data_IF_457524098611
#
_entry.id   IF_457524098611
#
_cell.length_a   1.000
_cell.length_b   1.000
_cell.length_c   1.000
_cell.angle_alpha   90.00
_cell.angle_beta   90.00
_cell.angle_gamma   90.00
#
_symmetry.space_group_name_H-M   'P 1'
#
loop_
_entity.id
_entity.type
_entity.pdbx_description
1 polymer ?
#
# COMPACT_ATOMS: atom_id res chain seq x y z
N UNK A 1 -23.40 2.74 7.55
CA UNK A 1 -22.43 3.69 7.90
C UNK A 1 -21.30 2.09 7.93
N UNK A 2 -20.13 2.45 7.79
CA UNK A 2 -18.92 1.55 8.21
C UNK A 2 -19.16 1.37 10.10
N UNK A 3 -18.87 0.14 10.60
CA UNK A 3 -18.71 0.07 11.53
C UNK A 3 -17.52 0.65 12.32
N UNK A 4 -17.31 1.16 13.51
CA UNK A 4 -15.61 0.60 13.85
C UNK A 4 -14.98 -0.41 13.85
N UNK A 5 -15.35 -1.45 14.25
CA UNK A 5 -14.22 -2.79 13.86
C UNK A 5 -14.32 -3.36 12.42
N UNK A 6 -15.07 -2.74 11.38
CA UNK A 6 -14.86 -3.12 9.81
C UNK A 6 -13.67 -1.88 9.78
N UNK A 7 -13.37 -0.90 10.39
CA UNK A 7 -12.55 0.10 10.18
C UNK A 7 -11.22 -0.27 10.94
N UNK A 8 -11.25 -0.76 11.70
CA UNK A 8 -10.24 -1.24 12.75
C UNK A 8 -9.39 -2.34 11.46
N UNK A 9 -10.26 -3.28 11.06
CA UNK A 9 -10.33 -4.69 10.14
C UNK A 9 -9.38 -3.92 8.79
N UNK A 10 -10.04 -3.05 8.15
CA UNK A 10 -9.60 -2.59 7.01
C UNK A 10 -8.31 -1.58 7.17
N UNK A 11 -8.08 -1.25 8.58
CA UNK A 11 -6.88 -0.56 8.77
C UNK A 11 -5.52 -1.82 8.86
N UNK A 12 -6.04 -2.68 9.67
CA UNK A 12 -5.14 -4.53 9.84
C UNK A 12 -4.74 -4.62 8.47
N UNK A 13 -5.64 -4.94 7.67
CA UNK A 13 -5.35 -5.21 6.30
C UNK A 13 -3.87 -4.84 5.38
N UNK A 14 -4.59 -3.19 5.53
CA UNK A 14 -3.52 -1.84 4.98
C UNK A 14 -2.67 -1.84 4.99
N UNK A 15 -2.09 -1.99 6.84
CA UNK A 15 -0.96 -2.57 7.11
C UNK A 15 -0.10 -3.96 6.62
N UNK A 16 -0.78 -4.86 7.22
CA UNK A 16 0.17 -6.17 6.40
C UNK A 16 0.10 -6.21 5.10
N UNK A 17 -0.81 -5.30 4.26
CA UNK A 17 -0.60 -5.59 2.26
C UNK A 17 0.66 -4.28 2.55
N UNK A 18 1.14 -3.01 3.26
CA UNK A 18 1.89 -2.70 3.02
C UNK A 18 3.30 -3.06 3.57
N UNK A 19 2.90 -4.31 4.69
CA UNK A 19 3.98 -4.70 4.97
C UNK A 19 4.84 -6.05 3.64
N UNK A 20 3.83 -6.96 3.47
CA UNK A 20 3.78 -7.76 2.48
C UNK A 20 4.63 -7.11 1.18
N UNK A 21 3.89 -5.98 0.53
CA UNK A 21 4.39 -5.21 -0.47
C UNK A 21 5.87 -4.67 -0.41
N UNK A 22 6.36 -4.22 1.23
CA UNK A 22 8.00 -3.94 1.16
C UNK A 22 8.76 -4.58 1.41
N UNK A 23 8.37 -6.32 1.76
CA UNK A 23 8.95 -7.75 1.13
C UNK A 23 9.51 -7.42 -0.44
N UNK A 24 8.14 -7.86 -0.81
CA UNK A 24 8.50 -8.07 -1.98
C UNK A 24 9.24 -7.05 -2.78
N UNK A 25 9.36 -5.48 -2.74
CA UNK A 25 9.95 -4.16 -3.15
C UNK A 25 11.27 -4.92 -2.74
N UNK A 26 11.68 -5.26 -1.52
CA UNK A 26 13.20 -5.59 -0.94
C UNK A 26 13.83 -6.66 -1.20
N UNK A 27 12.65 -7.85 -1.95
CA UNK A 27 13.15 -9.03 -2.50
C UNK A 27 13.69 -8.81 -4.04
N UNK A 28 12.84 -7.80 -4.31
CA UNK A 28 13.41 -7.69 -6.16
C UNK A 28 14.74 -6.96 -5.83
N UNK A 29 15.14 -6.05 -4.79
CA UNK A 29 16.31 -5.30 -4.46
C UNK A 29 17.81 -6.17 -4.85
N UNK A 30 17.44 -7.23 -3.46
CA UNK A 30 18.34 -8.44 -3.53
C UNK A 30 18.52 -9.01 -4.41
N UNK A 31 17.52 -9.58 -5.32
CA UNK A 31 17.49 -9.86 -6.84
C UNK A 31 17.82 -9.28 -8.05
N UNK A 32 17.39 -8.20 -8.02
CA UNK A 32 18.14 -6.93 -9.01
C UNK A 32 20.10 -6.74 -8.99
N UNK A 33 20.63 -6.85 -7.70
CA UNK A 33 21.80 -6.96 -7.34
C UNK A 33 22.26 -8.09 -7.36
N UNK A 34 21.83 -9.21 -7.05
CA UNK A 34 22.42 -10.36 -7.25
C UNK A 34 22.87 -10.48 -8.94
N UNK A 35 21.79 -10.76 -9.64
CA UNK A 35 21.97 -10.66 -10.99
C UNK A 35 23.09 -10.14 -11.44
N UNK A 36 23.13 -8.46 -11.15
CA UNK A 36 24.09 -7.38 -11.47
C UNK A 36 25.61 -7.66 -11.09
N UNK A 37 25.73 -8.49 -9.77
CA UNK A 37 26.64 -9.15 -9.44
C UNK A 37 28.15 -9.95 -10.65
N UNK A 38 26.87 -10.65 -11.33
CA UNK A 38 27.18 -11.82 -12.48
C UNK A 38 27.80 -10.79 -13.63
N UNK A 39 27.38 -9.74 -13.59
CA UNK A 39 27.84 -8.58 -14.77
C UNK A 39 29.46 -8.03 -14.72
N UNK A 40 30.31 -8.76 -15.31
CA UNK A 40 31.49 -8.24 -14.97
C UNK A 40 32.08 -6.78 -15.30
N UNK A 41 32.45 -5.98 -14.65
CA UNK A 41 32.95 -5.03 -14.89
C UNK A 41 33.80 -4.59 -16.20
N UNK A 42 34.33 -5.54 -16.41
CA UNK A 42 35.12 -5.73 -17.58
C UNK A 42 35.04 -6.36 -18.75
N UNK A 43 34.43 -7.63 -19.12
CA UNK A 43 33.72 -8.11 -19.89
C UNK A 43 31.87 -7.79 -20.31
N UNK A 44 31.87 -6.48 -21.32
CA UNK A 44 30.73 -6.16 -21.25
C UNK A 44 29.19 -6.42 -21.58
N UNK A 45 29.94 -6.43 -23.33
CA UNK A 45 28.70 -6.89 -24.49
C UNK A 45 28.49 -8.19 -24.25
N UNK A 46 29.18 -8.91 -24.04
CA UNK A 46 28.69 -10.64 -24.03
C UNK A 46 27.92 -10.96 -22.71
N UNK A 47 27.66 -10.70 -21.99
CA UNK A 47 26.75 -10.73 -20.59
C UNK A 47 25.32 -9.66 -21.00
N UNK A 48 25.29 -8.57 -21.25
CA UNK A 48 24.84 -7.78 -21.10
C UNK A 48 22.86 -7.80 -21.39
N UNK A 49 22.99 -8.76 -22.83
CA UNK A 49 21.76 -8.91 -23.40
C UNK A 49 21.13 -10.50 -22.31
N UNK A 50 21.63 -11.21 -21.98
CA UNK A 50 21.72 -12.55 -21.09
C UNK A 50 20.91 -12.16 -19.58
N UNK A 51 21.89 -11.07 -19.07
CA UNK A 51 21.73 -10.41 -18.08
C UNK A 51 19.95 -9.28 -18.02
N UNK A 52 20.20 -8.67 -18.85
CA UNK A 52 18.34 -7.68 -19.00
C UNK A 52 17.79 -8.62 -19.08
N UNK A 53 17.65 -9.82 -20.05
CA UNK A 53 16.35 -10.85 -20.27
C UNK A 53 16.07 -11.95 -18.93
N UNK A 54 16.82 -12.09 -18.04
CA UNK A 54 16.89 -12.59 -16.60
C UNK A 54 16.14 -11.56 -15.73
N UNK A 55 16.26 -10.45 -15.54
CA UNK A 55 16.45 -9.23 -14.39
C UNK A 55 14.96 -8.64 -15.24
N UNK A 56 14.57 -8.79 -16.52
CA UNK A 56 13.03 -8.31 -16.97
C UNK A 56 12.10 -8.97 -16.23
N UNK A 57 12.34 -11.04 -16.66
CA UNK A 57 11.77 -11.88 -16.12
C UNK A 57 11.45 -11.78 -14.34
N UNK A 58 12.44 -11.59 -13.74
CA UNK A 58 12.54 -11.78 -12.68
C UNK A 58 11.63 -10.32 -12.04
N UNK A 59 11.81 -9.00 -12.43
CA UNK A 59 10.97 -8.14 -11.83
C UNK A 59 9.66 -8.06 -12.21
N UNK A 60 8.98 -8.33 -13.45
CA UNK A 60 7.70 -8.58 -13.75
C UNK A 60 7.18 -9.76 -12.92
N UNK A 61 8.04 -10.56 -12.74
CA UNK A 61 7.70 -12.04 -11.39
C UNK A 61 7.06 -11.56 -10.33
N UNK A 62 7.83 -10.16 -9.78
CA UNK A 62 7.94 -9.49 -8.48
C UNK A 62 6.63 -8.86 -8.81
N UNK A 63 6.60 -8.15 -10.42
CA UNK A 63 5.40 -7.26 -10.41
C UNK A 63 3.95 -8.16 -10.26
N UNK A 64 3.92 -8.85 -10.71
CA UNK A 64 2.61 -10.02 -10.89
C UNK A 64 2.28 -10.03 -9.41
N UNK A 65 3.21 -10.41 -8.68
CA UNK A 65 3.11 -10.74 -7.23
C UNK A 65 2.31 -9.34 -6.48
N UNK A 66 3.72 -7.99 -6.90
CA UNK A 66 2.46 -7.29 -5.65
C UNK A 66 1.37 -6.65 -6.90
N UNK A 67 1.10 -6.99 -8.22
CA UNK A 67 -0.23 -6.80 -8.69
C UNK A 67 -1.75 -7.41 -7.65
N UNK A 68 -1.17 -8.60 -7.63
CA UNK A 68 -2.24 -10.05 -7.11
C UNK A 68 -2.95 -9.66 -5.67
N UNK A 69 -1.63 -9.16 -4.61
CA UNK A 69 -1.79 -9.10 -3.76
C UNK A 69 -2.31 -7.82 -3.28
N UNK A 70 -2.63 -6.20 -4.79
CA UNK A 70 -2.97 -5.42 -4.34
C UNK A 70 -4.51 -5.45 -4.62
N UNK A 71 -4.58 -6.64 -5.72
CA UNK A 71 -6.20 -7.09 -6.07
C UNK A 71 -6.87 -7.55 -4.90
N UNK A 72 -6.52 -8.56 -4.25
CA UNK A 72 -7.09 -9.74 -3.09
C UNK A 72 -6.85 -8.35 -2.17
N UNK A 73 -6.68 -7.01 -1.26
CA UNK A 73 -6.23 -6.27 -0.70
C UNK A 73 -7.14 -5.19 -1.13
N UNK A 74 -7.53 -5.12 -2.39
CA UNK A 74 -8.63 -3.95 -2.47
C UNK A 74 -9.85 -4.89 -2.37
N UNK A 75 -10.25 -5.90 -3.09
CA UNK A 75 -11.36 -6.88 -2.40
C UNK A 75 -11.94 -6.93 -1.22
N UNK A 76 -11.12 -6.91 -0.48
CA UNK A 76 -11.68 -7.19 0.98
C UNK A 76 -11.51 -5.87 1.53
N UNK A 77 -10.48 -4.67 1.31
CA UNK A 77 -11.19 -3.43 1.88
C UNK A 77 -12.08 -3.01 1.67
N UNK A 78 -12.63 -3.03 0.14
CA UNK A 78 -13.68 -2.51 -0.50
C UNK A 78 -15.03 -3.27 -0.07
N UNK A 79 -15.16 -4.22 0.50
CA UNK A 79 -16.10 -5.34 1.12
C UNK A 79 -16.17 -4.98 2.33
N UNK A 80 -15.21 -4.30 3.06
CA UNK A 80 -15.63 -4.28 4.96
C UNK A 80 -15.73 -2.52 4.95
N UNK A 81 -15.64 -1.85 3.73
CA UNK A 81 -15.96 -0.31 4.00
C UNK A 81 -17.44 0.00 3.37
N UNK A 82 -17.61 -0.87 2.13
CA UNK A 82 -18.85 -0.68 1.22
C UNK A 82 -20.11 -1.83 1.55
N UNK A 83 -19.82 -2.59 2.05
CA UNK A 83 -20.63 -4.14 2.13
C UNK A 83 -20.95 -4.84 0.23
N UNK A 84 -19.72 -4.31 -0.60
CA UNK A 84 -19.34 -4.87 -1.65
C UNK A 84 -18.18 -4.95 -1.95
N UNK A 85 -17.55 -6.29 -2.77
CA UNK A 85 -16.69 -6.28 -3.45
C UNK A 85 -16.57 -6.44 -5.40
N UNK A 86 -15.22 -6.14 -5.66
CA UNK A 86 -15.14 -6.22 -7.61
C UNK A 86 -14.59 -8.06 -7.75
N UNK A 87 -15.45 -8.10 -8.81
CA UNK A 87 -14.45 -9.22 -9.28
C UNK A 87 -13.30 -9.22 -9.97
N UNK A 88 -12.50 -10.81 -9.99
CA UNK A 88 -11.50 -10.78 -10.37
C UNK A 88 -11.27 -10.77 -11.84
N UNK A 89 -10.41 -9.83 -12.60
CA UNK A 89 -10.82 -9.69 -14.03
C UNK A 89 -10.38 -10.95 -15.14
N UNK A 90 -9.88 -12.03 -13.90
CA UNK A 90 -9.60 -13.22 -14.80
C UNK A 90 -10.57 -14.22 -14.26
N UNK A 91 -11.00 -14.29 -14.02
CA UNK A 91 -11.73 -15.66 -13.24
C UNK A 91 -13.36 -15.11 -13.36
N UNK A 92 -14.43 -16.32 -13.98
CA UNK A 92 -15.86 -16.11 -13.31
C UNK A 92 -15.46 -16.63 -12.16
N UNK A 93 -16.41 -14.83 -11.28
CA UNK A 93 -17.00 -14.68 -10.05
C UNK A 93 -17.91 -14.92 -9.72
N UNK A 94 -18.34 -15.92 -8.77
CA UNK A 94 -20.23 -15.65 -8.32
C UNK A 94 -20.50 -14.22 -8.55
N UNK A 95 -22.17 -14.09 -8.62
CA UNK A 95 -22.33 -13.46 -7.79
C UNK A 95 -22.25 -12.74 -6.68
N UNK A 96 -21.97 -14.09 -5.60
CA UNK A 96 -21.84 -13.21 -4.30
C UNK A 96 -20.40 -14.32 -3.46
N UNK A 97 -19.66 -13.28 -3.29
CA UNK A 97 -18.70 -14.09 -1.94
C UNK A 97 -19.04 -13.90 -0.74
N UNK A 98 -18.47 -14.89 0.55
CA UNK A 98 -17.85 -14.45 1.64
C UNK A 98 -17.13 -13.90 2.04
N UNK A 99 -17.21 -12.89 3.30
CA UNK A 99 -16.27 -12.38 3.84
C UNK A 99 -14.85 -13.01 4.05
N UNK A 100 -15.72 -14.16 4.82
CA UNK A 100 -14.10 -15.25 4.72
C UNK A 100 -13.08 -15.37 3.62
N UNK A 101 -13.93 -16.13 2.85
CA UNK A 101 -12.93 -16.19 1.54
C UNK A 101 -12.25 -15.52 0.75
N UNK A 102 -12.53 -14.14 1.18
CA UNK A 102 -11.75 -12.49 0.63
C UNK A 102 -10.62 -12.24 1.78
N UNK A 103 -11.10 -12.25 3.35
CA UNK A 103 -9.91 -12.82 4.26
C UNK A 103 -8.82 -13.87 3.44
N UNK A 104 -9.26 -15.10 3.50
CA UNK A 104 -8.71 -16.19 3.16
C UNK A 104 -7.27 -15.59 1.82
N UNK A 105 -8.17 -15.02 0.55
CA UNK A 105 -7.27 -14.82 -0.48
C UNK A 105 -6.36 -13.41 0.06
N UNK A 106 -6.73 -13.19 0.86
CA UNK A 106 -5.64 -12.33 1.25
C UNK A 106 -4.24 -12.12 1.93
N UNK A 107 -5.21 -13.31 3.30
CA UNK A 107 -4.11 -13.94 3.89
C UNK A 107 -3.13 -14.77 3.34
N UNK A 108 -3.63 -15.22 2.24
CA UNK A 108 -2.34 -16.21 1.81
C UNK A 108 -1.41 -15.23 1.10
N UNK A 109 -1.70 -14.51 0.47
CA UNK A 109 -0.50 -13.68 -0.21
C UNK A 109 -0.06 -12.32 0.80
N UNK A 110 -0.59 -12.39 1.91
CA UNK A 110 -0.45 -11.29 2.85
C UNK A 110 0.75 -11.53 3.36
N UNK A 111 0.34 -12.95 3.93
CA UNK A 111 1.55 -14.04 5.18
C UNK A 111 1.34 -13.41 6.58
N UNK A 112 1.37 -11.83 6.68
CA UNK A 112 0.99 -11.82 8.35
C UNK A 112 -0.09 -11.26 8.60
N UNK A 113 -1.10 -11.51 7.86
CA UNK A 113 -2.28 -10.64 7.90
C UNK A 113 -3.61 -12.52 8.81
N UNK A 114 -3.58 -12.07 9.87
CA UNK A 114 -4.41 -12.31 11.03
C UNK A 114 -6.57 -12.26 11.12
N UNK A 115 -6.91 -13.23 10.17
CA UNK A 115 -8.23 -12.69 9.97
C UNK A 115 -8.93 -12.91 11.27
N UNK A 116 -9.65 -12.09 11.69
CA UNK A 116 -10.75 -12.08 13.32
C UNK A 116 -11.43 -13.48 12.96
N UNK A 117 -11.51 -13.76 14.23
CA UNK A 117 -12.24 -15.00 14.37
C UNK A 117 -13.68 -15.02 13.64
N UNK A 118 -14.23 -15.72 12.89
CA UNK A 118 -15.49 -15.79 12.45
C UNK A 118 -16.60 -16.13 13.69
N UNK A 119 -17.15 -15.31 13.79
CA UNK A 119 -18.86 -15.58 14.91
C UNK A 119 -19.21 -16.88 14.78
N UNK A 120 -19.14 -17.43 13.41
CA UNK A 120 -19.71 -19.03 13.43
C UNK A 120 -19.09 -20.07 13.52
N UNK A 121 -18.50 -20.05 14.46
CA UNK A 121 -17.53 -21.21 14.62
C UNK A 121 -17.57 -21.61 16.41
N UNK A 122 -18.25 -20.60 16.43
CA UNK A 122 -18.88 -20.77 18.52
C UNK A 122 -20.27 -21.93 18.98
N UNK A 123 -20.33 -22.47 17.51
CA UNK A 123 -21.98 -22.70 18.05
C UNK A 123 -22.59 -24.50 17.79
N UNK A 124 -20.82 -25.20 17.89
CA UNK A 124 -20.62 -26.94 17.82
C UNK A 124 -19.86 -27.32 18.73
N UNK A 125 -20.35 -27.28 20.13
CA UNK A 125 -20.21 -28.10 21.47
C UNK A 125 -21.01 -27.83 23.00
N UNK A 126 -22.32 -28.81 23.20
CA UNK A 126 -22.59 -28.66 24.16
C UNK A 126 -24.22 -29.05 23.85
N UNK A 127 -24.60 -29.97 23.39
CA UNK A 127 -26.02 -30.84 23.64
C UNK A 127 -25.27 -32.42 24.35
N UNK A 128 -25.40 -32.24 25.23
CA UNK A 128 -26.64 -32.95 25.95
C UNK A 128 -25.64 -33.30 28.04
N UNK A 129 -26.77 -33.93 28.70
CA UNK A 129 -27.12 -34.24 30.08
C UNK A 129 -28.07 -32.64 31.05
N UNK A 130 -28.60 -33.00 31.25
CA UNK A 130 -29.71 -33.79 31.59
C UNK A 130 -31.12 -33.51 32.07
N UNK A 131 -32.29 -33.89 31.89
CA UNK A 131 -33.76 -33.14 32.51
C UNK A 131 -33.58 -33.69 34.03
N UNK A 132 -34.37 -32.47 34.66
CA UNK A 132 -35.59 -32.88 35.37
C UNK A 132 -36.43 -31.98 35.65
N UNK A 133 -37.57 -32.47 35.49
CA UNK A 133 -39.07 -31.85 35.91
C UNK A 133 -39.41 -30.59 36.84
N UNK A 134 -40.27 -29.39 36.57
CA UNK A 134 -41.14 -28.96 37.18
C UNK A 134 -41.82 -29.24 38.34
N UNK A 135 -42.98 -28.98 39.12
CA UNK A 135 -43.24 -27.08 39.56
C UNK A 135 -43.56 -26.76 40.94
N UNK A 136 -43.48 -25.72 41.00
CA UNK A 136 -45.08 -25.06 42.25
C UNK A 136 -44.66 -23.29 42.24
N UNK A 137 -45.96 -23.37 42.61
CA UNK A 137 -46.77 -21.92 42.18
C UNK A 137 -46.36 -20.41 43.29
N UNK A 138 -46.68 -19.16 43.19
CA UNK A 138 -46.66 -18.06 44.28
C UNK A 138 -47.32 -16.75 43.44
N UNK A 139 -48.42 -16.75 43.42
CA UNK A 139 -49.28 -15.74 43.48
C UNK A 139 -48.78 -14.07 44.38
N UNK A 140 -48.57 -12.83 43.98
CA UNK A 140 -49.60 -11.64 43.91
C UNK A 140 -49.28 -10.51 43.64
N UNK A 141 -50.35 -9.67 43.50
CA UNK A 141 -50.24 -8.42 42.14
C UNK A 141 -50.09 -7.03 42.93
N UNK A 142 -49.19 -6.37 42.03
CA UNK A 142 -49.69 -4.53 42.27
C UNK A 142 -49.23 -3.50 42.85
N UNK A 143 -48.78 -2.20 43.12
CA UNK A 143 -49.06 -1.28 41.93
C UNK A 143 -47.95 -0.77 41.63
N UNK A 144 -47.67 0.51 40.27
CA UNK A 144 -47.26 1.42 39.94
C UNK A 144 -46.42 2.19 40.88
N UNK A 145 -44.81 2.79 40.06
CA UNK A 145 -44.72 3.85 40.20
C UNK A 145 -43.60 4.46 38.80
N UNK A 146 -44.29 5.23 38.19
CA UNK A 146 -43.51 5.83 37.60
C UNK A 146 -42.61 6.24 37.42
N UNK A 147 -41.30 5.92 36.42
CA UNK A 147 -39.96 6.64 36.48
C UNK A 147 -40.00 6.66 34.82
N UNK A 148 -39.44 7.65 34.00
CA UNK A 148 -38.80 7.69 32.64
C UNK A 148 -37.57 7.66 33.31
N UNK A 149 -37.42 6.04 32.47
CA UNK A 149 -36.03 5.95 31.96
C UNK A 149 -35.88 6.39 30.38
N UNK A 150 -35.48 7.27 30.38
CA UNK A 150 -34.56 7.61 28.84
C UNK A 150 -33.51 6.39 28.36
N UNK A 151 -34.03 5.87 28.08
CA UNK A 151 -33.39 4.30 27.38
C UNK A 151 -32.53 5.43 26.25
N UNK A 152 -31.16 4.96 26.72
CA UNK A 152 -29.50 5.27 26.04
C UNK A 152 -30.28 4.33 24.72
N UNK A 153 -30.47 5.22 23.25
CA UNK A 153 -30.20 4.06 22.57
C UNK A 153 -28.94 3.43 22.45
N UNK A 154 -29.37 1.92 22.90
CA UNK A 154 -28.40 0.78 22.63
C UNK A 154 -27.96 1.14 21.00
N UNK A 155 -26.62 1.66 21.10
CA UNK A 155 -26.15 2.27 19.67
C UNK A 155 -25.88 0.59 18.68
N UNK A 156 -26.69 0.73 17.62
CA UNK A 156 -27.52 -0.23 16.91
C UNK A 156 -26.41 -1.48 16.65
N UNK A 157 -27.01 -2.66 17.46
CA UNK A 157 -26.37 -3.68 17.51
C UNK A 157 -26.27 -4.38 15.76
N UNK A 158 -25.10 -4.33 15.29
CA UNK A 158 -25.15 -5.02 13.98
C UNK A 158 -26.80 -5.90 13.48
N UNK A 159 -27.29 -5.40 13.16
CA UNK A 159 -28.77 -6.52 12.30
C UNK A 159 -28.03 -7.31 11.40
N UNK A 160 -27.30 -8.41 11.41
CA UNK A 160 -26.97 -9.39 10.52
C UNK A 160 -26.72 -9.40 9.54
N UNK A 161 -26.06 -8.79 9.15
CA UNK A 161 -25.31 -8.39 7.69
C UNK A 161 -25.19 -9.89 7.32
N UNK A 162 -25.82 -9.90 6.24
CA UNK A 162 -25.50 -11.57 5.53
C UNK A 162 -23.93 -11.47 4.92
N UNK A 163 -22.72 -11.82 5.68
CA UNK A 163 -21.26 -11.63 5.38
C UNK A 163 -21.23 -12.72 4.94
N UNK A 164 -22.07 -14.13 4.84
CA UNK A 164 -22.03 -15.10 3.74
C UNK A 164 -22.36 -14.56 2.04
N UNK A 165 -22.96 -13.53 1.99
CA UNK A 165 -23.02 -13.01 0.58
C UNK A 165 -23.16 -11.61 0.50
N UNK A 166 -21.64 -11.56 0.33
CA UNK A 166 -21.15 -10.44 -0.36
C UNK A 166 -21.25 -10.18 -2.31
N UNK A 167 -22.05 -9.01 -2.68
CA UNK A 167 -22.20 -8.83 -3.84
C UNK A 167 -21.09 -8.26 -4.38
N UNK A 168 -20.55 -9.29 -5.50
CA UNK A 168 -19.75 -8.87 -6.67
C UNK A 168 -19.85 -7.70 -7.69
N UNK A 169 -19.07 -6.86 -7.72
CA UNK A 169 -19.36 -5.89 -8.52
C UNK A 169 -18.38 -6.16 -9.90
N UNK A 170 -18.43 -5.71 -10.87
CA UNK A 170 -17.85 -5.71 -12.38
C UNK A 170 -17.27 -4.01 -12.35
N UNK A 171 -16.18 -3.79 -12.50
CA UNK A 171 -15.44 -2.56 -13.31
C UNK A 171 -14.90 -3.13 -14.37
N UNK A 172 -15.82 -1.99 -15.70
CA UNK A 172 -16.08 -1.62 -17.08
C UNK A 172 -14.57 -1.57 -17.18
N UNK A 173 -14.08 -2.91 -18.27
CA UNK A 173 -12.74 -2.11 -18.79
C UNK A 173 -11.55 -2.49 -17.78
N UNK A 174 -11.37 -3.16 -17.11
CA UNK A 174 -10.70 -3.39 -16.06
C UNK A 174 -9.23 -4.37 -16.92
N UNK A 175 -9.68 -5.43 -16.98
CA UNK A 175 -8.79 -6.67 -17.85
C UNK A 175 -7.84 -5.74 -18.96
N UNK A 176 -8.59 -4.70 -19.92
CA UNK A 176 -7.96 -4.35 -21.03
C UNK A 176 -6.84 -3.57 -20.33
N UNK A 177 -7.40 -2.18 -19.59
CA UNK A 177 -6.37 -1.78 -18.74
C UNK A 177 -5.45 -2.13 -17.84
N UNK A 178 -5.40 -3.41 -17.14
CA UNK A 178 -4.37 -4.39 -16.17
C UNK A 178 -3.49 -4.93 -17.84
N UNK A 179 -3.84 -5.24 -18.62
CA UNK A 179 -3.15 -5.47 -19.27
C UNK A 179 -2.25 -4.91 -20.34
N UNK A 180 -2.71 -3.62 -20.61
CA UNK A 180 -2.28 -2.30 -20.83
C UNK A 180 -1.09 -2.03 -20.19
N UNK A 181 -1.19 -1.38 -18.93
CA UNK A 181 -0.27 -1.65 -17.90
C UNK A 181 1.16 -2.46 -17.72
N UNK A 182 0.38 -4.27 -17.98
CA UNK A 182 1.72 -4.53 -17.71
C UNK A 182 2.67 -4.40 -19.02
N UNK A 183 2.23 -4.37 -20.25
CA UNK A 183 2.63 -4.38 -21.52
C UNK A 183 3.53 -3.10 -21.49
N UNK A 184 2.81 -2.08 -21.25
CA UNK A 184 3.82 -0.74 -20.73
C UNK A 184 4.62 -0.75 -19.91
N UNK A 185 4.54 -1.40 -18.39
CA UNK A 185 5.81 -1.48 -17.55
C UNK A 185 7.10 -2.39 -18.09
N UNK A 186 6.54 -3.49 -18.65
CA UNK A 186 7.56 -4.11 -19.31
C UNK A 186 8.75 -3.67 -20.53
N UNK A 187 7.70 -2.49 -21.10
CA UNK A 187 8.65 -1.82 -21.87
C UNK A 187 9.51 -0.86 -21.48
N UNK A 188 9.17 -0.51 -20.12
CA UNK A 188 9.26 0.76 -19.37
C UNK A 188 10.46 0.21 -19.02
N UNK A 189 10.72 -0.67 -18.05
CA UNK A 189 11.30 -2.09 -17.49
C UNK A 189 12.76 -2.29 -18.67
N UNK A 190 12.38 -2.62 -19.51
CA UNK A 190 13.26 -2.92 -20.74
C UNK A 190 14.06 -1.89 -20.87
N UNK A 191 13.56 -0.52 -21.45
CA UNK A 191 14.40 0.61 -21.44
C UNK A 191 15.26 0.91 -20.16
N UNK A 192 14.97 1.11 -19.14
CA UNK A 192 15.01 1.30 -17.64
C UNK A 192 16.07 0.55 -17.22
N UNK A 193 16.08 -0.67 -17.67
CA UNK A 193 17.44 -1.64 -17.02
C UNK A 193 18.25 -1.03 -17.92
N UNK A 194 18.18 -1.37 -19.42
CA UNK A 194 19.18 -1.20 -20.38
C UNK A 194 20.76 0.06 -19.95
N UNK A 195 19.50 0.89 -19.95
CA UNK A 195 19.83 2.67 -19.65
C UNK A 195 20.73 2.83 -18.00
N UNK A 196 20.36 2.08 -17.37
CA UNK A 196 20.95 2.31 -15.99
C UNK A 196 21.52 1.28 -15.65
N UNK A 197 21.64 -0.05 -16.12
CA UNK A 197 22.60 -0.60 -15.88
C UNK A 197 23.59 -0.74 -17.09
N UNK A 198 23.97 -1.55 -18.21
CA UNK A 198 24.80 -1.59 -18.95
C UNK A 198 25.24 -0.54 -19.60
N UNK A 199 24.03 0.38 -20.19
CA UNK A 199 24.44 1.49 -21.06
C UNK A 199 24.95 2.53 -19.78
N UNK A 200 24.85 2.68 -18.70
CA UNK A 200 25.01 3.47 -17.78
C UNK A 200 26.60 3.48 -16.95
N UNK A 201 26.79 1.95 -17.23
CA UNK A 201 28.10 1.48 -16.24
C UNK A 201 29.58 1.39 -17.92
N UNK A 202 28.59 1.20 -19.01
CA UNK A 202 29.84 1.87 -20.10
C UNK A 202 30.21 3.02 -20.16
N UNK A 203 29.06 4.02 -20.15
CA UNK A 203 29.55 5.37 -19.92
C UNK A 203 30.31 6.10 -18.56
N UNK A 204 29.88 5.17 -17.71
CA UNK A 204 30.90 5.56 -16.58
C UNK A 204 32.29 5.61 -16.73
N UNK A 205 32.44 4.43 -16.94
CA UNK A 205 33.97 3.40 -17.58
C UNK A 205 34.79 4.42 -18.79
N UNK A 206 33.94 4.87 -19.79
CA UNK A 206 34.65 5.67 -20.65
C UNK A 206 35.22 6.53 -20.73
N UNK A 207 34.70 7.18 -19.79
CA UNK A 207 34.61 9.07 -18.75
C UNK A 207 36.40 8.28 -17.72
N UNK A 208 36.73 6.95 -17.56
CA UNK A 208 38.05 7.01 -16.98
C UNK A 208 39.07 6.57 -17.62
N UNK A 209 39.81 7.81 -17.97
CA UNK A 209 40.99 7.93 -19.03
C UNK A 209 42.46 6.98 -18.58
N UNK A 210 43.57 6.63 -19.60
CA UNK A 210 43.89 6.14 -19.47
C UNK A 210 45.27 6.34 -18.27
N UNK A 211 45.24 7.34 -18.13
CA UNK A 211 46.13 8.04 -17.29
C UNK A 211 46.47 7.83 -15.92
N UNK A 212 45.82 6.90 -14.94
CA UNK A 212 45.29 7.01 -13.84
C UNK A 212 46.77 5.45 -13.21
N UNK A 213 46.58 5.67 -12.19
CA UNK A 213 47.47 4.21 -11.89
C UNK A 213 46.79 3.21 -11.57
N UNK A 214 46.64 2.15 -12.01
CA UNK A 214 45.85 1.13 -11.96
C UNK A 214 45.44 0.52 -10.85
N UNK A 215 45.77 0.71 -9.78
CA UNK A 215 44.94 0.64 -8.42
C UNK A 215 43.68 1.58 -8.45
N UNK A 216 43.86 2.69 -9.15
CA UNK A 216 42.89 4.34 -8.33
C UNK A 216 41.89 3.91 -9.69
N UNK A 217 42.25 3.01 -10.96
CA UNK A 217 41.65 3.14 -11.91
C UNK A 217 40.43 1.78 -11.45
N UNK A 218 40.74 0.97 -11.17
CA UNK A 218 39.97 -0.59 -10.53
C UNK A 218 39.19 0.00 -9.17
N UNK A 219 39.30 1.52 -8.42
CA UNK A 219 38.90 1.85 -7.78
C UNK A 219 37.72 2.33 -8.00
N UNK A 220 37.92 3.20 -9.25
CA UNK A 220 36.73 3.73 -9.76
C UNK A 220 35.89 3.34 -10.38
N UNK A 221 36.87 1.82 -10.78
CA UNK A 221 35.58 0.67 -12.15
C UNK A 221 34.91 -0.24 -11.46
N UNK A 222 35.61 -0.01 -9.85
CA UNK A 222 34.45 -0.87 -8.61
C UNK A 222 33.26 -0.26 -8.21
N UNK A 223 33.58 1.48 -8.57
CA UNK A 223 32.73 2.48 -7.66
C UNK A 223 31.35 2.39 -8.71
N UNK A 224 31.75 2.54 -9.82
CA UNK A 224 30.69 2.94 -11.31
C UNK A 224 29.88 2.13 -11.45
N UNK A 225 30.18 0.31 -11.02
CA UNK A 225 29.69 -0.49 -11.15
C UNK A 225 29.41 -1.10 -10.28
N UNK A 226 29.54 -0.62 -8.51
CA UNK A 226 28.61 -0.52 -7.54
C UNK A 226 27.32 0.81 -7.86
N UNK A 227 27.44 1.73 -8.23
CA UNK A 227 26.90 2.97 -8.70
C UNK A 227 25.53 2.20 -9.74
N UNK A 228 25.77 1.94 -10.61
CA UNK A 228 24.96 1.43 -11.95
C UNK A 228 23.92 0.07 -11.44
N UNK A 229 24.70 -0.68 -10.19
CA UNK A 229 24.21 -1.85 -9.64
C UNK A 229 22.77 -1.23 -8.65
N UNK A 230 23.14 -0.35 -7.73
CA UNK A 230 22.37 0.80 -7.00
C UNK A 230 20.95 0.80 -7.98
N UNK A 231 21.17 1.96 -8.73
CA UNK A 231 20.29 2.80 -9.39
C UNK A 231 19.09 1.45 -10.29
N UNK A 232 20.46 0.98 -10.94
CA UNK A 232 19.25 -0.25 -11.63
C UNK A 232 18.48 -1.12 -10.40
N UNK A 233 19.06 -1.26 -9.47
CA UNK A 233 18.03 -2.45 -8.21
C UNK A 233 17.06 -1.76 -7.56
N UNK A 234 17.27 -0.01 -7.46
CA UNK A 234 16.27 1.06 -7.31
C UNK A 234 14.82 1.10 -8.53
N UNK A 235 15.29 1.17 -9.75
CA UNK A 235 13.98 1.14 -10.56
C UNK A 235 13.19 -0.30 -10.72
N UNK A 236 14.62 -1.54 -10.58
CA UNK A 236 13.55 -2.99 -10.42
C UNK A 236 12.77 -2.79 -9.36
N UNK A 237 12.98 -2.40 -8.10
CA UNK A 237 12.21 -2.23 -6.84
C UNK A 237 10.86 -1.44 -7.24
N UNK A 238 11.12 -0.33 -8.23
CA UNK A 238 9.62 0.94 -7.97
C UNK A 238 9.16 -0.41 -9.14
N UNK A 239 9.45 -0.70 -10.06
CA UNK A 239 8.72 -1.46 -11.17
C UNK A 239 7.80 -2.99 -10.85
N UNK A 240 8.35 -3.18 -10.02
CA UNK A 240 8.04 -4.28 -9.46
C UNK A 240 6.47 -3.68 -8.35
N UNK A 241 7.13 -3.36 -6.97
CA UNK A 241 6.30 -2.53 -5.84
C UNK A 241 5.19 -1.43 -7.25
N UNK A 242 5.14 -1.06 -8.61
CA UNK A 242 4.33 -0.93 -8.93
C UNK A 242 3.08 -1.15 -9.84
N UNK A 243 3.19 -2.95 -9.52
CA UNK A 243 2.21 -3.95 -9.72
C UNK A 243 0.89 -3.52 -8.66
N UNK A 244 1.55 -3.44 -7.48
CA UNK A 244 0.57 -3.04 -6.51
C UNK A 244 0.29 -1.42 -6.79
N UNK A 245 0.56 -0.51 -7.12
CA UNK A 245 0.22 0.67 -7.21
C UNK A 245 -0.35 1.10 -8.14
N UNK A 246 -0.37 0.43 -9.34
CA UNK A 246 -0.96 0.72 -10.65
C UNK A 246 -2.33 0.31 -10.53
N UNK A 247 -2.28 -0.99 -9.91
CA UNK A 247 -3.66 -1.50 -9.90
C UNK A 247 -4.43 -1.39 -8.56
N UNK A 248 -3.72 -0.78 -7.64
CA UNK A 248 -4.88 -0.01 -7.08
C UNK A 248 -5.44 1.20 -7.42
N UNK A 249 -4.62 1.54 -7.86
CA UNK A 249 -4.92 3.01 -8.96
C UNK A 249 -6.12 2.54 -9.86
N UNK A 250 -5.69 1.77 -10.27
CA UNK A 250 -6.73 1.97 -11.79
C UNK A 250 -8.32 0.80 -11.21
N UNK A 251 -8.26 0.25 -10.39
CA UNK A 251 -9.42 -0.47 -9.28
C UNK A 251 -10.03 0.75 -8.72
N UNK A 252 -9.41 1.98 -8.12
CA UNK A 252 -10.18 3.18 -7.91
C UNK A 252 -10.73 4.11 -8.40
N UNK A 253 -10.07 4.12 -9.83
CA UNK A 253 -10.21 4.98 -10.80
C UNK A 253 -11.69 4.89 -11.55
N UNK A 254 -12.12 3.33 -11.37
CA UNK A 254 -12.90 2.92 -11.91
C UNK A 254 -14.30 2.79 -11.11
N UNK A 255 -13.57 2.18 -10.04
CA UNK A 255 -14.86 2.20 -9.10
C UNK A 255 -15.64 3.01 -8.50
N UNK A 256 -17.00 3.12 -8.71
CA UNK A 256 -18.23 4.18 -8.11
C UNK A 256 -17.97 4.66 -6.97
N UNK A 257 -17.36 3.67 -5.90
CA UNK A 257 -17.71 3.40 -4.38
C UNK A 257 -16.76 4.30 -4.04
N UNK A 258 -15.66 4.27 -4.49
CA UNK A 258 -14.47 5.28 -4.48
C UNK A 258 -14.56 6.59 -4.84
N UNK A 259 -14.62 7.51 -3.56
CA UNK A 259 -15.20 8.44 -3.55
C UNK A 259 -13.89 9.33 -4.15
N UNK A 260 -12.49 8.68 -4.18
CA UNK A 260 -11.34 9.40 -4.09
C UNK A 260 -10.33 8.63 -3.40
N UNK A 261 -8.61 9.63 -3.63
CA UNK A 261 -7.67 8.68 -2.75
C UNK A 261 -7.20 9.81 -2.03
N UNK A 262 -6.36 9.32 -1.40
CA UNK A 262 -5.57 10.04 -0.25
C UNK A 262 -4.32 9.46 -0.56
N UNK A 263 -3.24 9.97 -0.38
CA UNK A 263 -1.73 9.92 -0.63
C UNK A 263 -1.30 9.50 0.84
N UNK A 264 0.10 8.53 1.11
CA UNK A 264 0.05 7.92 2.13
C UNK A 264 1.61 7.65 2.13
N UNK A 265 2.14 7.54 3.15
CA UNK A 265 3.84 6.70 3.58
C UNK A 265 3.63 5.72 4.12
N UNK A 266 4.40 4.57 4.06
CA UNK A 266 4.51 3.51 4.47
C UNK A 266 5.97 3.69 5.46
N UNK A 267 6.68 4.77 5.61
CA UNK A 267 7.42 4.86 6.83
C UNK A 267 7.32 5.57 7.70
N UNK A 268 6.12 6.75 7.35
CA UNK A 268 5.67 8.03 8.38
C UNK A 268 7.08 9.10 8.00
N UNK A 269 7.93 8.82 7.21
CA UNK A 269 8.85 9.90 7.01
C UNK A 269 8.79 9.85 5.47
N UNK A 270 8.09 10.69 4.72
CA UNK A 270 8.24 10.40 3.39
C UNK A 270 9.22 11.55 2.68
N UNK A 271 9.59 11.21 1.76
CA UNK A 271 10.67 12.33 1.07
C UNK A 271 9.68 13.85 0.91
N UNK A 272 10.14 15.35 0.84
CA UNK A 272 9.66 16.41 0.77
C UNK A 272 8.79 16.77 -0.51
N UNK A 273 8.72 15.86 -1.27
CA UNK A 273 7.48 15.61 -2.96
C UNK A 273 6.38 15.08 -2.41
N UNK A 274 6.77 13.94 -1.79
CA UNK A 274 5.90 13.15 -1.40
C UNK A 274 5.15 13.27 -0.27
N UNK A 275 5.41 14.39 0.82
CA UNK A 275 4.90 14.79 1.85
C UNK A 275 4.01 15.97 1.53
N UNK A 276 3.99 16.62 -0.03
CA UNK A 276 3.26 17.92 -0.62
C UNK A 276 1.58 16.95 -1.00
N UNK A 277 2.59 16.06 -1.62
CA UNK A 277 1.54 14.50 -2.34
C UNK A 277 0.17 14.55 -0.96
N UNK A 278 1.04 14.11 -0.13
CA UNK A 278 -0.10 13.58 1.01
C UNK A 278 -0.54 15.13 1.99
N UNK A 279 0.00 16.26 1.74
CA UNK A 279 -0.69 16.81 1.98
C UNK A 279 -2.01 17.91 1.75
N UNK A 280 -2.36 17.37 0.70
CA UNK A 280 -3.24 17.65 -0.02
C UNK A 280 -4.82 16.63 0.79
N UNK A 281 -4.37 15.70 1.36
CA UNK A 281 -5.64 15.23 1.83
C UNK A 281 -6.61 14.60 1.32
N UNK A 282 -7.32 14.31 1.13
CA UNK A 282 -8.54 13.11 0.21
C UNK A 282 -8.93 14.18 -1.34
N UNK A 283 -8.15 13.85 -2.24
CA UNK A 283 -8.60 14.12 -3.54
C UNK A 283 -9.73 13.23 -4.62
N UNK A 284 -10.97 13.76 -4.45
CA UNK A 284 -12.34 13.24 -4.82
C UNK A 284 -12.47 13.50 -6.38
N UNK A 285 -13.27 12.23 -6.94
CA UNK A 285 -13.32 12.48 -8.78
C UNK A 285 -14.59 13.46 -8.21
N UNK A 286 -14.74 14.23 -8.80
CA UNK A 286 -15.27 15.53 -9.54
C UNK A 286 -15.10 15.88 -11.25
N UNK A 287 -16.03 16.25 -12.15
CA UNK A 287 -16.29 15.90 -13.39
C UNK A 287 -15.26 17.44 -13.57
N UNK A 288 -14.71 18.12 -12.90
CA UNK A 288 -13.76 19.46 -12.67
C UNK A 288 -12.15 18.40 -12.43
N UNK A 289 -12.17 17.82 -11.54
CA UNK A 289 -11.14 16.64 -10.91
C UNK A 289 -10.29 15.84 -12.39
N UNK A 290 -10.64 16.15 -13.07
CA UNK A 290 -9.93 15.44 -14.72
C UNK A 290 -8.55 15.40 -14.53
N UNK A 291 -7.90 16.08 -13.70
CA UNK A 291 -6.52 15.40 -13.26
C UNK A 291 -5.95 14.73 -12.27
N UNK A 292 -7.21 13.69 -12.28
CA UNK A 292 -6.95 12.54 -11.47
C UNK A 292 -5.51 11.52 -11.89
N UNK A 293 -4.58 12.39 -11.97
CA UNK A 293 -3.58 11.43 -12.94
C UNK A 293 -2.16 11.33 -12.08
N UNK A 294 -2.08 11.53 -11.03
CA UNK A 294 -0.95 11.64 -10.68
C UNK A 294 -1.06 10.85 -9.72
N UNK A 295 -1.95 9.79 -9.27
CA UNK A 295 -1.71 8.75 -8.22
C UNK A 295 -1.17 7.66 -8.89
N UNK A 296 -1.00 7.38 -10.11
CA UNK A 296 0.23 6.16 -10.27
C UNK A 296 1.53 7.06 -10.87
N UNK A 297 2.24 8.13 -10.16
CA UNK A 297 3.54 8.74 -10.36
C UNK A 297 4.29 8.53 -9.21
N UNK A 298 4.92 7.34 -9.64
CA UNK A 298 6.27 6.70 -8.34
C UNK A 298 7.60 7.43 -9.15
N UNK A 299 8.26 7.83 -8.05
CA UNK A 299 10.17 7.68 -8.25
C UNK A 299 10.91 6.72 -7.87
N UNK A 300 11.72 6.30 -8.16
CA UNK A 300 13.23 5.39 -7.65
C UNK A 300 13.06 5.19 -6.06
N UNK A 301 12.81 4.45 -5.19
CA UNK A 301 12.79 4.38 -3.76
C UNK A 301 11.80 5.08 -2.91
N UNK A 302 10.50 5.08 -4.04
CA UNK A 302 9.61 6.00 -3.23
C UNK A 302 8.69 5.09 -2.06
N UNK A 303 8.53 5.23 -1.08
CA UNK A 303 7.70 4.87 -0.18
C UNK A 303 6.81 5.18 0.01
N UNK A 304 6.08 5.76 -1.10
CA UNK A 304 4.47 6.69 -1.01
C UNK A 304 3.49 5.22 -1.90
N UNK A 305 2.31 5.25 -1.35
CA UNK A 305 0.82 5.21 -2.42
C UNK A 305 -0.13 5.78 -2.57
N UNK A 306 -0.96 5.18 -3.19
CA UNK A 306 -2.29 6.04 -3.14
C UNK A 306 -3.88 4.74 -2.71
N UNK A 307 -4.17 5.79 -1.29
CA UNK A 307 -4.98 4.44 -0.67
C UNK A 307 -6.08 5.07 -1.05
N UNK A 308 -7.64 4.02 -1.51
CA UNK A 308 -8.94 4.59 -1.48
C UNK A 308 -10.02 5.11 -0.53
N UNK A 309 -10.30 6.10 -0.68
CA UNK A 309 -11.42 6.87 0.06
C UNK A 309 -12.91 6.71 -0.40
N UNK A 310 -13.61 5.58 0.48
CA UNK A 310 -14.97 5.17 0.46
C UNK A 310 -16.01 6.08 1.37
N UNK A 311 -14.80 6.44 2.17
CA UNK A 311 -16.03 7.45 3.01
C UNK A 311 -15.37 8.59 3.65
N UNK A 312 -16.20 9.75 4.21
CA UNK A 312 -14.98 10.90 4.99
C UNK A 312 -14.93 10.27 6.27
N UNK A 313 -15.73 9.35 7.23
CA UNK A 313 -16.04 8.73 8.04
C UNK A 313 -14.55 8.46 7.92
N UNK A 314 -14.35 7.01 7.54
CA UNK A 314 -13.26 6.14 7.20
C UNK A 314 -11.93 7.23 6.99
N UNK A 315 -11.74 8.17 6.22
CA UNK A 315 -10.64 9.10 6.45
C UNK A 315 -10.39 10.18 7.72
N UNK A 316 -11.09 10.27 8.34
CA UNK A 316 -11.18 10.45 9.93
C UNK A 316 -10.49 10.24 10.84
N UNK A 317 -11.60 9.12 11.11
CA UNK A 317 -11.23 7.55 11.73
C UNK A 317 -10.26 6.91 11.68
N UNK A 318 -9.50 6.93 10.85
CA UNK A 318 -8.24 6.18 10.45
C UNK A 318 -6.78 6.86 11.07
N UNK A 319 -6.17 5.84 11.59
CA UNK A 319 -4.72 6.36 12.27
C UNK A 319 -3.61 6.40 10.78
N UNK A 320 -4.22 5.73 10.23
CA UNK A 320 -3.24 5.63 9.15
C UNK A 320 -2.90 6.81 8.12
N UNK A 321 -4.48 7.63 8.20
CA UNK A 321 -4.34 9.19 7.48
C UNK A 321 -4.24 9.68 8.46
N UNK A 322 -3.87 9.89 9.80
CA UNK A 322 -3.30 10.68 10.95
C UNK A 322 -2.30 12.12 10.45
N UNK A 323 -1.23 11.28 9.60
CA UNK A 323 -0.25 12.26 8.55
C UNK A 323 -0.68 12.76 7.53
N UNK A 324 -1.36 12.00 7.10
CA UNK A 324 -2.43 12.97 5.94
C UNK A 324 -2.87 14.41 6.49
N UNK A 325 -3.53 14.26 7.74
CA UNK A 325 -4.50 15.41 8.18
C UNK A 325 -3.72 16.35 9.03
N UNK A 326 -2.58 16.15 9.40
CA UNK A 326 -1.07 16.72 10.22
C UNK A 326 -0.86 17.41 8.78
N UNK A 327 -0.05 17.38 7.65
CA UNK A 327 0.41 17.81 6.69
C UNK A 327 -0.34 18.72 5.68
N UNK A 328 -2.02 17.91 5.44
CA UNK A 328 -2.90 19.03 5.32
C UNK A 328 -3.37 20.62 5.92
N UNK A 329 -3.19 20.34 7.24
CA UNK A 329 -3.45 21.67 8.28
C UNK A 329 -1.56 22.27 8.03
N UNK A 330 -0.78 21.67 8.15
CA UNK A 330 0.49 22.26 8.03
C UNK A 330 0.68 23.45 6.64
N UNK A 331 0.69 22.35 5.63
CA UNK A 331 0.32 23.37 4.43
C UNK A 331 0.50 24.89 4.00
N UNK A 332 -1.02 25.17 4.62
CA UNK A 332 -1.58 26.79 4.36
C UNK A 332 -0.58 27.45 4.94
N UNK A 333 0.16 27.10 6.44
CA UNK A 333 0.82 28.01 6.90
C UNK A 333 2.46 27.81 6.74
N UNK A 334 2.59 26.81 6.22
CA UNK A 334 4.02 26.67 5.82
C UNK A 334 4.25 27.43 4.25
N UNK A 335 3.51 27.16 3.38
CA UNK A 335 3.65 27.65 2.30
C UNK A 335 2.63 29.23 2.41
N UNK A 336 2.44 29.89 3.16
CA UNK A 336 1.55 31.29 3.48
C UNK A 336 2.33 32.49 2.46
N UNK A 337 1.58 32.94 1.54
CA UNK A 337 2.28 34.18 0.42
C UNK A 337 2.88 33.13 -0.54
N UNK A 338 3.22 32.36 -0.46
CA UNK A 338 3.87 31.25 -1.47
C UNK A 338 3.28 30.49 -2.56
N UNK A 339 4.12 30.70 -3.86
CA UNK A 339 3.07 29.64 -4.45
C UNK A 339 4.19 28.67 -5.95
N UNK A 340 3.34 28.22 -6.13
CA UNK A 340 4.25 27.28 -7.59
C UNK A 340 5.06 26.81 -6.93
N UNK A 341 6.51 26.74 -7.67
CA UNK A 341 7.96 26.27 -7.34
C UNK A 341 8.31 27.05 -5.86
N UNK A 342 8.07 28.30 -5.17
CA UNK A 342 8.39 28.55 -4.20
C UNK A 342 7.78 27.97 -3.17
N UNK A 343 6.40 27.58 -2.89
CA UNK A 343 5.83 27.21 -2.19
C UNK A 343 6.26 25.57 -2.12
N UNK A 344 6.79 25.07 -2.92
CA UNK A 344 6.87 23.98 -2.65
C UNK A 344 8.39 23.68 -2.66
N UNK A 345 9.18 24.52 -2.66
CA UNK A 345 10.49 24.46 -2.04
C UNK A 345 10.44 24.90 -0.38
N UNK A 346 9.72 25.31 -0.22
CA UNK A 346 9.33 26.27 1.39
C UNK A 346 9.28 24.95 2.35
N UNK A 347 7.80 23.97 1.69
CA UNK A 347 7.98 22.79 2.09
C UNK A 347 8.62 21.96 2.17
N UNK A 348 9.69 21.46 1.30
CA UNK A 348 10.20 20.72 1.50
C UNK A 348 11.72 20.85 2.18
N UNK A 349 11.80 22.49 2.45
CA UNK A 349 13.17 22.73 3.82
C UNK A 349 11.86 22.22 4.93
N UNK A 350 11.39 22.79 5.08
CA UNK A 350 10.34 22.14 6.43
C UNK A 350 9.88 21.05 7.04
N UNK A 351 9.81 20.19 5.87
CA UNK A 351 9.71 18.47 5.80
C UNK A 351 11.17 17.84 6.74
N UNK A 352 12.15 18.63 5.80
CA UNK A 352 13.70 17.74 6.33
C UNK A 352 13.96 18.49 7.59
N UNK A 353 13.59 20.13 7.74
CA UNK A 353 14.21 20.20 9.06
C UNK A 353 13.48 19.50 10.24
N UNK A 354 11.60 19.30 10.39
CA UNK A 354 10.60 18.25 10.88
C UNK A 354 11.10 16.86 11.37
N UNK A 355 11.74 16.32 10.24
CA UNK A 355 11.99 15.19 9.98
C UNK A 355 13.73 14.95 10.57
N UNK A 356 14.57 16.04 10.55
CA UNK A 356 15.87 16.18 11.47
C UNK A 356 15.95 16.30 12.88
N UNK A 357 14.87 17.13 13.18
CA UNK A 357 14.17 17.18 14.51
C UNK A 357 13.99 15.90 15.77
N UNK A 358 13.21 15.13 14.41
CA UNK A 358 12.23 14.51 15.13
C UNK A 358 13.75 12.96 15.31
N UNK A 359 14.63 12.82 14.16
CA UNK A 359 15.39 11.65 14.24
C UNK A 359 16.37 12.14 15.41
N UNK A 360 16.67 13.58 15.52
CA UNK A 360 17.53 14.16 16.62
C UNK A 360 17.48 13.44 18.09
N UNK A 361 15.84 14.09 18.47
CA UNK A 361 15.10 13.36 19.63
C UNK A 361 14.69 11.83 19.75
N UNK A 362 14.57 11.15 18.97
CA UNK A 362 14.66 9.69 18.96
C UNK A 362 15.87 9.08 19.25
N UNK A 363 17.26 9.65 18.74
CA UNK A 363 18.62 9.27 19.39
C UNK A 363 18.64 9.64 20.65
N UNK A 364 18.24 10.77 20.96
CA UNK A 364 18.73 11.58 22.47
C UNK A 364 18.00 10.62 23.40
N UNK A 365 16.80 10.25 23.15
CA UNK A 365 15.71 9.04 23.73
C UNK A 365 16.23 7.30 23.81
N UNK A 366 17.31 7.14 23.13
CA UNK A 366 17.71 6.20 22.83
C UNK A 366 18.96 6.18 23.46
N UNK A 367 19.67 6.70 23.80
CA UNK A 367 20.53 7.38 24.93
C UNK A 367 20.38 7.18 26.13
N UNK A 368 19.17 7.95 26.31
CA UNK A 368 18.82 8.01 27.57
C UNK A 368 18.18 6.81 28.48
N UNK A 369 17.37 5.98 27.82
CA UNK A 369 17.22 4.78 27.78
C UNK A 369 18.09 3.59 28.37
N UNK A 370 19.61 3.91 27.42
CA UNK A 370 20.51 2.89 27.40
C UNK A 370 21.44 3.21 28.94
N UNK A 371 21.18 4.16 29.18
CA UNK A 371 21.88 5.29 30.33
C UNK A 371 21.36 4.63 31.81
N UNK A 372 19.79 5.03 31.85
CA UNK A 372 18.63 4.30 32.72
C UNK A 372 18.86 2.60 32.65
#
# INVERSE_FOLDING_TARGET
MTSPARQRETDQASAAFHVALSQIGAAAVTDALSLWHEVPAVQRAATASGWLRRAISLVMGRRRQSRDLARAYYRLARALQTGSTVADPYHPEPEYVSLADLRREFAELAGTYEAPPSASSTSQTATDESRDAAPDSGDSSSPVADSVQVTHADEGQDQDEDWDRILVEELEGLREDEERIEREAEEELRTVLDALGSQNLNRRLDEIGDEQPAKDADKVREDAHRQAGAQQAAAASRVAMNGARSTAWDHMRRDRRALGYVRLSRTGTPCGWCAMLISRGPVYKSRESATFIDGDRYHDNCHCYAAPVFSMQQYQGSELTALSREYEALWPQVTKGLSGKSAVSAWRRFIRQKQRAAAQEARQSTITAREA
#
